data_IF_635204092062
#
_entry.id   IF_635204092062
#
_cell.length_a   1.000
_cell.length_b   1.000
_cell.length_c   1.000
_cell.angle_alpha   90.00
_cell.angle_beta   90.00
_cell.angle_gamma   90.00
#
_symmetry.space_group_name_H-M   'P 1'
#
loop_
_entity.id
_entity.type
_entity.pdbx_description
1 polymer ?
#
# COMPACT_ATOMS: atom_id res chain seq x y z
N UNK A 1 7.89 15.82 -9.59
CA UNK A 1 6.67 15.44 -8.99
C UNK A 1 5.87 13.82 -9.79
N UNK A 2 5.88 12.98 -9.30
CA UNK A 2 5.04 11.69 -9.72
C UNK A 2 3.66 10.94 -9.22
N UNK A 3 2.97 12.14 -9.52
CA UNK A 3 1.66 11.77 -9.16
C UNK A 3 1.04 10.35 -8.92
N UNK A 4 1.59 9.57 -9.09
CA UNK A 4 1.09 7.85 -8.40
C UNK A 4 1.92 7.29 -7.54
N UNK A 5 2.83 7.64 -7.11
CA UNK A 5 3.75 7.32 -6.09
C UNK A 5 3.14 7.21 -4.99
N UNK A 6 2.84 6.16 -3.86
CA UNK A 6 1.32 5.78 -2.96
C UNK A 6 2.49 6.49 -1.88
N UNK A 7 2.11 7.47 -0.83
CA UNK A 7 2.07 7.46 0.68
C UNK A 7 1.64 7.41 1.42
N UNK A 8 2.35 6.84 2.38
CA UNK A 8 1.11 5.80 3.33
C UNK A 8 0.39 6.84 4.37
N UNK A 9 1.17 8.07 4.44
CA UNK A 9 0.55 8.76 5.33
C UNK A 9 -0.15 9.69 5.20
N UNK A 10 -1.21 9.02 3.57
CA UNK A 10 -2.73 9.59 3.19
C UNK A 10 -3.01 8.41 4.21
N UNK A 11 -4.86 8.87 4.21
CA UNK A 11 -5.93 7.91 4.61
C UNK A 11 -5.66 6.73 4.15
N UNK A 12 -6.32 5.82 4.29
CA UNK A 12 -6.60 4.79 3.61
C UNK A 12 -7.73 4.64 2.72
N UNK A 13 -8.32 5.70 3.15
CA UNK A 13 -9.93 5.94 1.92
C UNK A 13 -9.00 6.69 0.14
N UNK A 14 -8.27 7.94 0.72
CA UNK A 14 -6.89 8.68 -0.11
C UNK A 14 -6.52 7.63 -1.19
N UNK A 15 -5.73 6.67 -0.47
CA UNK A 15 -4.61 5.62 -1.21
C UNK A 15 -5.49 4.57 -1.83
N UNK A 16 -6.34 3.70 -1.47
CA UNK A 16 -7.38 3.18 -2.32
C UNK A 16 -8.16 3.87 -3.53
N UNK A 17 -8.67 5.45 -3.37
CA UNK A 17 -8.81 6.23 -4.22
C UNK A 17 -7.82 5.93 -5.50
N UNK A 18 -6.38 6.27 -4.77
CA UNK A 18 -5.47 6.61 -6.21
C UNK A 18 -5.02 5.68 -6.71
N UNK A 19 -4.86 4.09 -6.31
CA UNK A 19 -5.20 3.26 -6.73
C UNK A 19 -6.10 2.61 -7.55
N UNK A 20 -7.28 3.02 -7.35
CA UNK A 20 -8.36 2.86 -8.12
C UNK A 20 -8.03 3.59 -9.35
N UNK A 21 -7.50 4.89 -9.58
CA UNK A 21 -8.13 6.13 -10.45
C UNK A 21 -6.76 5.51 -11.38
N UNK A 22 -5.41 5.16 -10.83
CA UNK A 22 -4.45 4.65 -11.67
C UNK A 22 -4.40 2.87 -12.12
N UNK A 23 -5.70 2.18 -11.89
CA UNK A 23 -5.55 0.99 -12.43
C UNK A 23 -5.79 0.74 -13.97
N UNK A 24 -5.33 -0.33 -14.45
CA UNK A 24 -5.95 -0.99 -15.48
C UNK A 24 -6.71 -0.29 -16.24
N UNK A 25 -6.68 0.31 -17.59
CA UNK A 25 -5.66 0.41 -18.68
C UNK A 25 -4.19 1.44 -18.27
N UNK A 26 -4.32 2.32 -17.46
CA UNK A 26 -3.98 3.47 -17.04
C UNK A 26 -2.28 2.87 -16.29
N UNK A 27 -1.54 3.85 -15.95
CA UNK A 27 -0.23 3.32 -15.65
C UNK A 27 0.20 2.43 -14.39
N UNK A 28 -0.40 2.41 -13.46
CA UNK A 28 -0.37 1.87 -12.26
C UNK A 28 0.06 2.64 -11.21
N UNK A 29 -0.13 2.66 -10.00
CA UNK A 29 0.13 3.33 -8.67
C UNK A 29 1.42 2.72 -8.27
N UNK A 30 1.76 3.03 -7.57
CA UNK A 30 3.66 2.74 -7.34
C UNK A 30 3.98 2.71 -5.97
N UNK A 31 4.59 1.70 -5.39
CA UNK A 31 5.09 1.49 -4.28
C UNK A 31 6.69 1.88 -4.37
N UNK A 32 7.65 2.16 -3.03
CA UNK A 32 8.77 2.19 -3.28
C UNK A 32 9.45 0.95 -2.47
N UNK A 33 9.98 -0.18 -2.25
CA UNK A 33 10.57 -0.69 -1.50
C UNK A 33 12.07 -1.32 -1.79
N UNK A 34 12.47 -0.80 -0.84
CA UNK A 34 14.33 -1.44 -1.05
C UNK A 34 14.69 -0.67 -1.99
N UNK A 35 14.23 0.74 -2.46
CA UNK A 35 14.89 1.78 -3.73
C UNK A 35 14.05 1.35 -4.90
N UNK A 36 13.28 0.04 -5.23
CA UNK A 36 12.81 -0.29 -6.50
C UNK A 36 11.26 0.25 -6.52
N UNK A 37 10.60 0.10 -7.29
CA UNK A 37 9.06 0.79 -7.67
C UNK A 37 8.27 -0.60 -8.07
N UNK A 38 7.44 -0.69 -7.40
CA UNK A 38 6.65 -1.79 -7.40
C UNK A 38 4.82 -1.45 -7.94
N UNK A 39 4.83 -1.66 -9.03
CA UNK A 39 2.72 -1.58 -9.13
C UNK A 39 2.03 -2.04 -8.33
N UNK A 40 1.21 -1.56 -7.90
CA UNK A 40 -0.22 -1.97 -7.25
C UNK A 40 -1.65 -1.55 -8.10
N UNK A 41 -2.35 -2.62 -8.11
CA UNK A 41 -3.51 -2.76 -9.17
C UNK A 41 -4.36 -2.46 -8.49
N UNK A 42 -4.62 -3.44 -7.25
CA UNK A 42 -5.72 -3.34 -6.05
C UNK A 42 -5.33 -3.45 -4.40
N UNK A 43 -6.47 -3.08 -4.19
CA UNK A 43 -6.36 -2.65 -2.73
C UNK A 43 -7.48 -2.69 -2.21
N UNK A 44 -8.20 -2.74 -0.38
CA UNK A 44 -9.09 -3.07 0.18
C UNK A 44 -8.40 -2.50 1.28
N UNK A 45 -9.65 -1.15 2.01
CA UNK A 45 -9.63 -1.01 2.71
C UNK A 45 -9.64 -1.65 4.26
N UNK A 46 -8.75 -1.58 5.02
CA UNK A 46 -8.91 -2.58 6.34
C UNK A 46 -8.92 -1.65 7.75
N UNK A 47 -10.09 -1.60 8.42
CA UNK A 47 -10.52 -1.15 9.70
C UNK A 47 -9.92 -1.47 10.93
N UNK A 48 -8.82 -0.75 11.49
CA UNK A 48 -7.57 -1.10 12.59
C UNK A 48 -7.98 -0.22 13.63
N UNK A 49 -7.60 -0.57 14.85
CA UNK A 49 -7.29 0.18 16.14
C UNK A 49 -6.39 0.13 16.59
N UNK A 50 -5.39 1.14 15.71
CA UNK A 50 -3.50 0.95 16.08
C UNK A 50 -3.03 2.28 16.07
N UNK A 51 -3.68 3.21 16.56
CA UNK A 51 -3.37 4.80 17.03
C UNK A 51 -1.76 5.02 17.12
N UNK A 52 -0.89 3.97 17.47
CA UNK A 52 0.54 4.25 18.29
C UNK A 52 1.21 3.52 17.00
N UNK A 53 0.50 2.84 15.71
CA UNK A 53 1.79 2.10 14.92
C UNK A 53 1.78 4.00 13.75
N UNK A 54 3.07 3.71 13.55
CA UNK A 54 3.67 4.60 12.40
C UNK A 54 3.00 4.03 10.87
N UNK A 55 2.79 4.99 9.94
CA UNK A 55 2.33 4.94 8.79
C UNK A 55 3.49 4.29 7.75
N UNK A 56 2.81 3.32 6.86
CA UNK A 56 4.21 2.35 6.25
C UNK A 56 4.84 1.44 6.83
N UNK A 57 4.12 1.02 7.79
CA UNK A 57 4.77 -0.35 8.80
C UNK A 57 3.53 -1.47 8.06
N UNK A 58 4.31 -2.49 7.73
CA UNK A 58 3.89 -3.59 7.18
C UNK A 58 3.45 -4.59 8.77
N UNK A 59 2.19 -4.66 8.39
CA UNK A 59 1.22 -5.16 9.73
C UNK A 59 1.19 -6.78 9.63
N UNK A 60 0.95 -7.26 8.27
CA UNK A 60 0.88 -8.56 7.91
C UNK A 60 1.14 -8.78 6.32
N UNK A 61 1.89 -9.90 6.39
CA UNK A 61 2.01 -10.34 5.21
C UNK A 61 1.46 -11.60 4.72
N UNK A 62 0.55 -12.16 3.88
CA UNK A 62 -0.47 -13.42 3.63
C UNK A 62 -0.93 -13.89 2.15
N UNK A 63 -1.37 -14.78 2.16
CA UNK A 63 -1.92 -15.15 0.52
C UNK A 63 -3.20 -13.96 0.22
N UNK A 64 -3.75 -13.04 1.36
CA UNK A 64 -4.81 -12.06 0.84
C UNK A 64 -3.52 -10.60 0.32
N UNK A 65 -2.27 -10.91 0.42
CA UNK A 65 -1.58 -9.89 0.23
C UNK A 65 -1.00 -8.84 1.14
N UNK A 66 -0.35 -7.94 1.30
CA UNK A 66 0.20 -6.69 1.85
C UNK A 66 -0.33 -6.24 3.05
N UNK A 67 -0.91 -6.09 3.96
CA UNK A 67 -1.11 -4.93 5.02
C UNK A 67 -0.65 -4.29 5.63
N UNK A 68 -0.99 -2.97 5.27
CA UNK A 68 0.22 -2.02 5.36
C UNK A 68 -0.72 -0.67 5.96
N UNK A 69 0.22 -0.55 7.20
CA UNK A 69 -0.81 0.74 8.03
C UNK A 69 -0.43 2.22 7.01
N UNK A 70 -1.92 2.63 7.31
CA UNK A 70 -2.21 4.14 6.96
C UNK A 70 -2.19 5.52 7.65
N UNK A 71 -2.81 6.43 7.68
CA UNK A 71 -2.88 7.50 8.47
C UNK A 71 -3.86 6.75 9.38
N UNK A 72 -5.08 6.64 8.96
CA UNK A 72 -6.00 6.31 10.05
C UNK A 72 -6.32 4.83 10.26
N UNK A 73 -6.38 3.97 9.04
CA UNK A 73 -6.77 2.46 8.86
C UNK A 73 -5.74 1.62 8.24
N UNK A 74 -5.68 0.55 7.35
CA UNK A 74 -4.94 0.12 6.91
C UNK A 74 -5.12 0.07 5.26
N UNK A 75 -4.23 -0.57 4.83
CA UNK A 75 -4.33 -0.67 3.23
C UNK A 75 -3.90 -1.91 2.76
N UNK A 76 -4.44 -3.02 2.11
CA UNK A 76 -4.26 -4.41 2.00
C UNK A 76 -4.03 -4.30 0.64
N UNK A 77 -2.96 -4.82 0.33
CA UNK A 77 -2.60 -4.67 -1.12
C UNK A 77 -2.69 -6.25 -2.12
N UNK A 78 -4.25 -6.11 -2.77
CA UNK A 78 -4.36 -7.17 -3.27
C UNK A 78 -3.84 -7.85 -4.32
N UNK A 79 -3.14 -6.77 -5.26
CA UNK A 79 -2.56 -7.36 -6.35
C UNK A 79 -2.10 -6.24 -6.77
N UNK A 80 -0.56 -6.75 -7.20
CA UNK A 80 0.77 -6.10 -6.68
C UNK A 80 2.37 -6.99 -7.81
N UNK A 81 2.53 -6.02 -8.21
CA UNK A 81 3.85 -6.73 -9.37
C UNK A 81 5.47 -6.98 -7.96
N UNK A 82 5.18 -7.37 -7.00
CA UNK A 82 6.14 -7.42 -6.10
C UNK A 82 7.48 -8.73 -6.62
N UNK A 83 8.95 -8.33 -6.68
CA UNK A 83 9.34 -9.66 -6.95
C UNK A 83 9.31 -10.62 -5.91
N UNK A 84 9.35 -9.63 -4.69
CA UNK A 84 9.81 -10.33 -3.20
C UNK A 84 9.19 -9.67 -2.22
N UNK A 85 7.99 -10.72 -1.51
CA UNK A 85 7.21 -9.65 -0.56
C UNK A 85 7.81 -9.19 0.85
N UNK A 86 7.62 -8.28 1.34
CA UNK A 86 7.90 -7.90 2.49
C UNK A 86 7.85 -8.58 3.58
N UNK A 87 8.63 -8.18 4.66
CA UNK A 87 8.56 -8.89 5.78
C UNK A 87 7.61 -8.14 6.82
N UNK A 88 6.82 -8.76 8.15
CA UNK A 88 5.92 -7.67 9.24
C UNK A 88 7.04 -7.27 9.45
N UNK A 89 6.62 -6.34 9.64
CA UNK A 89 7.51 -4.69 10.71
C UNK A 89 8.13 -4.44 9.87
N UNK A 90 8.64 -4.88 8.44
CA UNK A 90 9.25 -3.97 7.52
C UNK A 90 8.72 -2.43 7.29
N UNK A 91 8.87 -1.47 6.22
CA UNK A 91 8.46 0.10 5.72
C UNK A 91 8.50 0.28 4.47
N UNK A 92 7.82 0.87 3.96
CA UNK A 92 7.13 1.81 3.02
C UNK A 92 7.61 3.33 2.96
#
# INVERSE_FOLDING_TARGET
MRDGVIDFRMSAVGIYNLIRALSQPYVGAEVVYNGKHYKVWEAKIVKVDLPNIESGKVLRVDSQGVLIKAYDDAILLTQHEFDTLPKEGDYF
#
